data_IF_053070166915
#
_entry.id   IF_053070166915
#
_cell.length_a   1.000
_cell.length_b   1.000
_cell.length_c   1.000
_cell.angle_alpha   90.00
_cell.angle_beta   90.00
_cell.angle_gamma   90.00
#
_symmetry.space_group_name_H-M   'P 1'
#
loop_
_entity.id
_entity.type
_entity.pdbx_description
1 polymer ?
#
# COMPACT_ATOMS: atom_id res chain seq x y z
N UNK A 1 -32.69 -28.99 -47.60
CA UNK A 1 -32.96 -28.09 -47.17
C UNK A 1 -31.84 -27.28 -46.26
N UNK A 2 -30.79 -27.71 -47.17
CA UNK A 2 -30.21 -25.60 -47.63
C UNK A 2 -30.00 -24.53 -46.09
N UNK A 3 -29.07 -24.07 -45.80
CA UNK A 3 -28.04 -24.10 -46.24
C UNK A 3 -26.87 -23.39 -45.63
N UNK A 4 -26.01 -23.20 -46.35
CA UNK A 4 -24.07 -22.79 -46.09
C UNK A 4 -23.94 -21.66 -45.91
N UNK A 5 -23.47 -20.62 -44.77
CA UNK A 5 -23.19 -19.60 -44.92
C UNK A 5 -21.01 -19.73 -44.49
N UNK A 6 -21.06 -19.08 -46.21
CA UNK A 6 -19.98 -18.44 -47.08
C UNK A 6 -20.34 -16.98 -46.87
N UNK A 7 -19.62 -15.77 -46.63
CA UNK A 7 -17.77 -16.28 -46.75
C UNK A 7 -17.28 -15.05 -46.19
N UNK A 8 -15.67 -14.83 -45.79
CA UNK A 8 -15.28 -13.10 -46.04
C UNK A 8 -15.68 -11.94 -46.79
N UNK A 9 -15.58 -10.99 -46.35
CA UNK A 9 -14.95 -9.91 -47.40
C UNK A 9 -14.23 -8.64 -46.44
N UNK A 10 -13.24 -8.26 -46.81
CA UNK A 10 -12.26 -7.85 -46.48
C UNK A 10 -12.14 -6.16 -45.96
N UNK A 11 -11.92 -5.43 -44.97
CA UNK A 11 -12.12 -4.06 -45.05
C UNK A 11 -10.36 -3.11 -44.89
N UNK A 12 -9.91 -3.26 -45.61
CA UNK A 12 -8.41 -2.64 -45.27
C UNK A 12 -8.79 -1.62 -45.39
N UNK A 13 -8.60 -0.59 -44.04
CA UNK A 13 -8.45 0.63 -43.81
C UNK A 13 -7.03 1.45 -43.20
N UNK A 14 -6.55 1.78 -44.10
CA UNK A 14 -4.90 2.06 -43.43
C UNK A 14 -4.67 3.86 -42.69
N UNK A 15 -4.38 3.24 -41.93
CA UNK A 15 -3.86 4.61 -40.74
C UNK A 15 -2.82 5.54 -41.61
N UNK A 16 -3.21 6.42 -41.35
CA UNK A 16 -2.54 7.57 -41.74
C UNK A 16 -1.74 8.64 -40.52
N UNK A 17 -0.54 8.18 -40.29
CA UNK A 17 0.07 8.48 -39.12
C UNK A 17 0.42 10.55 -39.74
N UNK A 18 0.28 11.55 -38.93
CA UNK A 18 1.01 12.78 -39.52
C UNK A 18 2.12 13.10 -38.70
N UNK A 19 3.10 13.18 -39.92
CA UNK A 19 4.65 13.87 -38.86
C UNK A 19 5.02 14.59 -37.89
N UNK A 20 6.08 14.32 -36.98
CA UNK A 20 6.20 15.46 -35.98
C UNK A 20 6.47 16.78 -36.24
N UNK A 21 6.67 17.74 -35.83
CA UNK A 21 7.16 18.81 -36.19
C UNK A 21 8.22 19.22 -35.40
N UNK A 22 9.51 20.48 -35.88
CA UNK A 22 10.85 20.12 -35.98
C UNK A 22 11.32 20.94 -34.59
N UNK A 23 12.48 20.60 -34.31
CA UNK A 23 13.55 20.95 -33.44
C UNK A 23 13.70 22.43 -33.53
N UNK A 24 13.77 22.91 -32.35
CA UNK A 24 13.55 24.93 -32.37
C UNK A 24 15.32 24.58 -32.11
N UNK A 25 15.27 25.63 -32.28
CA UNK A 25 16.70 25.95 -32.46
C UNK A 25 16.86 26.81 -31.18
N UNK A 26 18.77 26.43 -30.59
CA UNK A 26 19.32 27.60 -29.87
C UNK A 26 19.68 28.74 -30.17
N UNK A 27 19.63 29.92 -29.30
CA UNK A 27 19.91 31.10 -29.89
C UNK A 27 21.54 31.16 -28.90
N UNK A 28 22.55 31.89 -29.31
CA UNK A 28 23.70 32.36 -29.05
C UNK A 28 23.63 33.43 -27.24
N UNK A 29 24.57 32.70 -26.21
CA UNK A 29 24.73 33.45 -25.35
C UNK A 29 26.15 34.87 -26.21
N UNK A 30 25.45 36.34 -25.68
CA UNK A 30 26.45 37.43 -25.55
C UNK A 30 27.51 36.96 -25.07
N UNK A 31 29.04 37.03 -25.84
CA UNK A 31 30.56 37.50 -25.22
C UNK A 31 30.47 38.70 -23.79
N UNK A 32 31.65 38.21 -22.83
CA UNK A 32 31.67 39.64 -22.11
C UNK A 32 32.43 40.39 -22.95
N UNK A 33 32.79 41.61 -22.43
CA UNK A 33 33.67 42.63 -22.69
C UNK A 33 33.90 43.72 -21.62
N UNK A 34 35.49 44.55 -21.52
CA UNK A 34 35.97 44.92 -20.17
C UNK A 34 35.97 46.17 -19.91
N UNK A 35 36.26 46.51 -18.61
CA UNK A 35 36.94 47.89 -17.86
C UNK A 35 36.13 48.81 -18.08
N UNK A 36 36.01 49.70 -16.77
CA UNK A 36 37.15 50.39 -16.20
C UNK A 36 36.30 50.91 -14.95
N UNK A 37 37.19 50.64 -13.80
CA UNK A 37 37.31 51.80 -12.64
C UNK A 37 36.08 52.33 -11.68
N UNK A 38 36.28 51.81 -10.60
CA UNK A 38 36.58 53.63 -9.88
C UNK A 38 35.22 52.70 -8.54
N UNK A 39 36.17 52.84 -6.94
CA UNK A 39 35.69 52.81 -5.54
C UNK A 39 35.26 53.80 -5.43
N UNK A 40 35.10 54.03 -4.06
CA UNK A 40 34.60 53.51 -2.81
C UNK A 40 33.46 54.20 -2.51
N UNK A 41 32.44 53.07 -2.36
CA UNK A 41 31.42 54.02 -0.79
C UNK A 41 31.40 52.38 -0.34
N UNK A 42 31.95 52.19 1.04
CA UNK A 42 31.30 51.07 2.02
C UNK A 42 30.21 51.41 2.32
N UNK A 43 28.98 50.28 1.85
CA UNK A 43 27.98 50.23 2.40
C UNK A 43 27.78 49.37 4.15
N UNK A 44 27.14 49.96 5.16
CA UNK A 44 26.73 49.04 6.00
C UNK A 44 26.05 48.18 5.80
N UNK A 45 26.17 46.58 5.77
CA UNK A 45 25.99 45.64 5.83
C UNK A 45 24.15 46.04 6.34
N UNK A 46 23.42 45.35 5.82
CA UNK A 46 21.81 45.17 6.26
C UNK A 46 21.95 44.37 7.38
N UNK A 47 21.57 44.69 8.68
CA UNK A 47 21.01 43.80 9.73
C UNK A 47 20.23 42.15 9.10
N UNK A 48 20.95 41.30 9.62
CA UNK A 48 20.49 39.47 9.87
C UNK A 48 18.98 39.07 8.34
N UNK A 49 19.73 39.03 7.57
CA UNK A 49 18.73 37.69 6.73
C UNK A 49 18.60 37.28 7.65
N UNK A 50 16.90 36.89 7.67
CA UNK A 50 16.55 35.50 8.72
C UNK A 50 17.26 34.62 8.26
N UNK A 51 17.02 33.55 9.25
CA UNK A 51 17.80 32.30 8.42
C UNK A 51 16.88 31.44 8.33
N UNK A 52 16.73 30.69 7.05
CA UNK A 52 16.20 30.12 6.66
C UNK A 52 15.45 29.13 8.49
N UNK A 53 14.19 29.31 8.28
CA UNK A 53 13.28 28.41 9.26
C UNK A 53 14.35 26.98 9.01
N UNK A 54 14.62 26.48 9.94
CA UNK A 54 14.99 24.58 10.08
C UNK A 54 13.67 24.17 9.60
N UNK A 55 13.61 23.07 8.89
CA UNK A 55 12.46 22.46 8.29
C UNK A 55 11.83 22.25 9.40
N UNK A 56 11.19 22.04 10.64
CA UNK A 56 10.60 21.60 11.27
C UNK A 56 9.83 19.81 10.50
N UNK A 57 10.85 19.39 11.75
CA UNK A 57 10.55 18.05 10.83
C UNK A 57 8.81 17.83 10.83
N UNK A 58 8.38 17.14 10.08
CA UNK A 58 7.12 17.16 9.99
C UNK A 58 5.84 16.24 11.32
N UNK A 59 5.14 17.09 11.22
CA UNK A 59 4.33 16.61 13.06
C UNK A 59 4.06 15.50 12.29
N UNK A 60 4.48 14.25 12.93
CA UNK A 60 3.80 12.71 12.45
C UNK A 60 2.35 13.01 12.23
N UNK A 61 1.87 12.48 11.46
CA UNK A 61 0.61 12.46 11.16
C UNK A 61 -0.53 11.95 12.42
N UNK A 62 -1.65 12.00 12.92
CA UNK A 62 -1.97 11.72 13.80
C UNK A 62 -2.48 10.28 13.78
N UNK A 63 -2.59 9.58 13.33
CA UNK A 63 -2.83 8.37 12.73
C UNK A 63 -1.97 6.78 13.02
N UNK A 64 -2.79 6.36 13.51
CA UNK A 64 -2.33 4.53 13.92
C UNK A 64 -2.17 3.94 13.08
N UNK A 65 -0.87 3.42 12.58
CA UNK A 65 -1.21 2.40 11.18
C UNK A 65 -0.56 0.85 11.67
N UNK A 66 -1.74 0.39 12.03
CA UNK A 66 -2.33 -1.33 12.33
C UNK A 66 -1.78 -2.28 11.29
N UNK A 67 -0.53 -3.04 11.54
CA UNK A 67 -0.96 -4.52 10.52
C UNK A 67 -0.87 -5.49 11.36
N UNK A 68 -2.37 -6.49 10.72
CA UNK A 68 -2.94 -7.61 11.65
C UNK A 68 -1.87 -8.50 11.05
N UNK A 69 -1.00 -9.87 11.46
CA UNK A 69 -0.15 -10.57 11.04
C UNK A 69 0.07 -11.82 11.75
N UNK A 70 0.21 -12.45 10.78
CA UNK A 70 0.79 -14.66 11.72
C UNK A 70 2.11 -13.86 11.22
N UNK A 71 3.03 -14.95 12.37
CA UNK A 71 4.40 -15.81 11.77
C UNK A 71 4.39 -16.76 10.72
N UNK A 72 5.06 -16.16 10.05
CA UNK A 72 5.24 -16.86 8.84
C UNK A 72 5.88 -18.33 8.87
N UNK A 73 5.20 -19.70 9.18
CA UNK A 73 5.79 -20.58 10.22
C UNK A 73 5.18 -21.99 8.78
N UNK A 74 5.91 -22.54 8.59
CA UNK A 74 5.49 -23.40 7.39
C UNK A 74 4.45 -24.16 8.10
N UNK A 75 3.38 -24.44 7.28
CA UNK A 75 2.14 -25.58 7.55
C UNK A 75 1.33 -24.72 8.15
N UNK A 76 1.05 -23.55 8.63
CA UNK A 76 0.51 -22.37 9.61
C UNK A 76 0.02 -21.46 9.12
N UNK A 77 0.77 -20.49 7.99
CA UNK A 77 0.39 -19.76 6.90
C UNK A 77 0.27 -20.13 5.38
N UNK A 78 -0.27 -19.76 5.04
CA UNK A 78 -0.91 -20.08 3.52
C UNK A 78 -0.82 -21.62 2.83
N UNK A 79 -1.62 -21.96 3.65
CA UNK A 79 -1.89 -23.39 3.36
C UNK A 79 -2.50 -23.79 1.22
N UNK A 80 -3.07 -22.25 1.20
CA UNK A 80 -3.47 -22.45 -0.21
C UNK A 80 -2.60 -22.61 -1.22
N UNK A 81 -1.24 -22.09 -0.38
CA UNK A 81 -0.16 -21.93 -1.35
C UNK A 81 0.26 -23.56 -2.01
N UNK A 82 0.06 -24.30 -1.45
CA UNK A 82 0.43 -25.82 -1.49
C UNK A 82 -0.48 -26.92 -1.82
N UNK A 83 -0.90 -27.61 -3.17
CA UNK A 83 0.19 -27.01 -3.79
C UNK A 83 0.05 -26.22 -5.13
N UNK A 84 0.98 -25.58 -5.70
CA UNK A 84 2.30 -26.14 -6.08
C UNK A 84 3.64 -26.18 -5.11
N UNK A 85 3.39 -25.30 -4.44
CA UNK A 85 4.65 -24.72 -3.39
C UNK A 85 4.48 -25.92 -2.42
N UNK A 86 5.82 -25.89 -1.96
CA UNK A 86 5.63 -26.87 -0.31
C UNK A 86 5.57 -25.91 0.74
N UNK A 87 5.26 -26.64 1.86
CA UNK A 87 4.79 -25.82 3.13
C UNK A 87 6.21 -24.55 3.45
N UNK A 88 7.38 -25.24 3.71
CA UNK A 88 8.62 -24.02 3.10
C UNK A 88 8.61 -23.07 2.40
N UNK A 89 8.30 -23.19 1.30
CA UNK A 89 8.23 -22.10 0.21
C UNK A 89 7.41 -21.20 0.26
N UNK A 90 5.81 -21.84 0.95
CA UNK A 90 4.37 -20.91 1.14
C UNK A 90 5.16 -20.01 2.65
N UNK A 91 5.61 -20.19 3.14
CA UNK A 91 6.13 -19.58 4.77
C UNK A 91 7.26 -18.69 3.86
N UNK A 92 7.88 -18.84 3.17
CA UNK A 92 8.99 -17.84 2.46
C UNK A 92 8.21 -16.85 1.99
N UNK A 93 7.29 -17.29 1.08
CA UNK A 93 5.91 -16.19 0.08
C UNK A 93 5.58 -15.22 1.54
N UNK A 94 5.14 -16.02 2.03
CA UNK A 94 3.98 -15.11 3.23
C UNK A 94 5.21 -14.04 4.16
N UNK A 95 6.44 -14.61 4.86
CA UNK A 95 7.44 -13.71 5.13
C UNK A 95 8.05 -12.84 4.42
N UNK A 96 7.90 -12.78 2.88
CA UNK A 96 9.01 -11.60 1.99
C UNK A 96 7.59 -10.94 1.98
N UNK A 97 6.24 -11.39 1.63
CA UNK A 97 5.13 -10.28 1.71
C UNK A 97 4.73 -9.39 3.01
N UNK A 98 5.42 -10.25 3.93
CA UNK A 98 5.21 -9.46 5.69
C UNK A 98 6.16 -8.25 5.45
N UNK A 99 7.58 -8.69 4.74
CA UNK A 99 8.70 -7.98 4.86
C UNK A 99 8.25 -6.50 3.94
N UNK A 100 7.82 -6.70 2.89
CA UNK A 100 7.62 -5.67 2.13
C UNK A 100 6.63 -4.50 2.59
N UNK A 101 5.48 -5.33 2.87
CA UNK A 101 4.20 -4.52 3.57
C UNK A 101 4.58 -4.07 4.74
N UNK A 102 5.74 -4.68 5.56
CA UNK A 102 6.14 -3.87 7.03
C UNK A 102 7.38 -2.45 6.29
N UNK A 103 8.17 -2.75 5.65
CA UNK A 103 9.54 -1.97 5.24
C UNK A 103 8.36 -0.92 4.20
N UNK A 104 7.14 -1.44 4.00
CA UNK A 104 5.92 0.16 3.17
C UNK A 104 5.65 1.10 4.97
N UNK A 105 5.34 0.31 5.24
CA UNK A 105 4.28 0.65 6.55
C UNK A 105 5.94 1.81 7.58
N UNK A 106 6.85 1.32 7.23
CA UNK A 106 7.97 1.79 8.15
C UNK A 106 8.23 3.49 7.10
N UNK A 107 8.57 3.36 5.78
CA UNK A 107 8.36 4.50 5.41
C UNK A 107 7.51 5.93 5.70
N UNK A 108 6.15 5.16 6.17
CA UNK A 108 5.35 6.01 6.95
C UNK A 108 5.72 7.49 7.52
N UNK A 109 4.57 8.41 7.42
CA UNK A 109 5.05 9.19 8.69
C UNK A 109 3.84 9.13 9.76
N UNK A 110 3.35 8.41 10.20
CA UNK A 110 2.72 8.18 11.06
C UNK A 110 3.05 8.36 12.89
N UNK A 111 2.11 8.80 13.50
CA UNK A 111 2.29 8.86 14.99
C UNK A 111 2.56 7.06 14.96
N UNK A 112 2.23 6.22 15.32
CA UNK A 112 2.61 4.66 15.77
C UNK A 112 1.89 3.91 14.53
N UNK A 113 3.17 2.81 14.72
CA UNK A 113 3.16 1.44 14.09
C UNK A 113 3.04 0.47 14.81
N UNK A 114 2.19 -0.46 14.51
CA UNK A 114 2.04 -1.54 15.78
C UNK A 114 1.66 -2.52 14.91
N UNK A 115 2.29 -3.41 15.40
CA UNK A 115 2.03 -4.87 14.28
C UNK A 115 1.44 -5.73 15.55
N UNK A 116 0.24 -6.51 15.34
CA UNK A 116 -0.67 -6.93 15.98
C UNK A 116 -0.55 -8.53 15.50
N UNK A 117 0.42 -9.17 16.52
CA UNK A 117 0.99 -10.45 15.75
C UNK A 117 0.35 -11.78 16.92
N UNK A 118 -0.08 -12.95 15.51
CA UNK A 118 -0.39 -14.62 16.23
C UNK A 118 1.14 -14.70 15.93
N UNK A 119 1.96 -15.07 17.02
CA UNK A 119 3.08 -15.63 17.00
C UNK A 119 4.39 -14.77 17.17
N UNK A 120 5.79 -14.88 16.85
CA UNK A 120 6.64 -14.11 17.49
C UNK A 120 7.41 -13.27 16.08
N UNK A 121 8.14 -12.25 16.67
CA UNK A 121 8.41 -11.51 15.62
C UNK A 121 9.85 -12.14 15.08
N UNK A 122 10.20 -11.94 13.65
CA UNK A 122 11.35 -12.52 13.01
C UNK A 122 12.07 -11.59 12.62
N UNK A 123 12.88 -11.97 11.60
CA UNK A 123 13.99 -11.30 11.18
C UNK A 123 13.53 -10.12 10.24
N UNK A 124 12.47 -10.75 9.33
CA UNK A 124 11.37 -9.89 8.65
C UNK A 124 10.73 -8.85 8.98
N UNK A 125 10.65 -8.40 10.67
CA UNK A 125 10.36 -7.00 11.01
C UNK A 125 11.17 -6.15 11.36
N UNK A 126 11.45 -4.96 10.37
CA UNK A 126 11.92 -3.56 10.84
C UNK A 126 12.06 -3.03 12.33
N UNK A 127 12.66 -1.74 12.51
CA UNK A 127 12.89 -1.32 13.56
C UNK A 127 11.30 -0.09 13.73
N UNK A 128 11.32 0.15 14.60
CA UNK A 128 10.55 1.44 14.83
C UNK A 128 8.91 1.18 14.60
N UNK A 129 8.95 -0.69 15.03
CA UNK A 129 7.29 -0.86 15.45
C UNK A 129 6.95 -1.10 16.95
N UNK A 130 5.95 -1.35 17.75
CA UNK A 130 5.70 -1.62 18.55
C UNK A 130 4.78 -2.74 18.13
N UNK A 131 5.23 -4.01 18.66
CA UNK A 131 4.46 -5.47 18.53
C UNK A 131 3.51 -6.15 20.22
N UNK A 132 2.38 -6.45 19.06
CA UNK A 132 1.31 -6.26 20.61
C UNK A 132 1.06 -8.00 20.11
N UNK A 133 0.65 -8.95 20.87
CA UNK A 133 0.29 -10.20 20.60
C UNK A 133 -1.36 -9.98 20.09
N UNK A 134 -1.49 -11.08 19.03
CA UNK A 134 -3.13 -11.29 19.27
C UNK A 134 -3.79 -11.23 20.14
N UNK A 135 -4.81 -10.94 20.30
CA UNK A 135 -5.52 -11.84 21.46
C UNK A 135 -6.49 -12.99 20.71
N UNK A 136 -7.10 -13.66 21.49
CA UNK A 136 -7.82 -15.19 21.14
C UNK A 136 -9.04 -14.68 20.34
N UNK A 137 -9.62 -15.85 19.92
CA UNK A 137 -10.88 -15.92 19.09
C UNK A 137 -10.46 -15.12 17.47
N UNK A 138 -12.27 -14.42 17.53
CA UNK A 138 -12.31 -14.64 15.61
C UNK A 138 -11.23 -13.35 15.05
N UNK A 139 -11.32 -13.37 13.62
CA UNK A 139 -10.61 -12.82 12.97
C UNK A 139 -11.32 -11.26 13.62
N UNK A 140 -12.52 -11.13 13.54
CA UNK A 140 -13.54 -9.65 13.46
C UNK A 140 -13.22 -9.46 15.44
N UNK A 141 -12.94 -10.11 15.98
CA UNK A 141 -12.42 -9.98 17.48
C UNK A 141 -10.96 -9.54 17.61
N UNK A 142 -10.36 -10.22 17.06
CA UNK A 142 -8.46 -9.52 16.92
C UNK A 142 -8.41 -7.79 16.02
N UNK A 143 -9.25 -7.78 15.12
CA UNK A 143 -9.67 -6.58 14.58
C UNK A 143 -10.10 -5.79 15.69
N UNK A 144 -11.01 -5.62 16.00
CA UNK A 144 -11.62 -5.03 17.04
C UNK A 144 -10.71 -5.06 17.95
N UNK A 145 -10.28 -5.82 18.56
CA UNK A 145 -8.82 -5.97 19.50
C UNK A 145 -7.92 -4.90 19.19
N UNK A 146 -7.81 -4.74 17.95
CA UNK A 146 -6.13 -3.96 17.44
C UNK A 146 -6.21 -2.88 17.49
N UNK A 147 -7.90 -2.08 16.97
CA UNK A 147 -8.59 -0.42 17.13
C UNK A 147 -8.82 -0.27 18.47
N UNK A 148 -9.25 -1.06 19.02
CA UNK A 148 -9.17 -0.50 20.79
C UNK A 148 -7.73 -0.15 21.27
N UNK A 149 -6.97 -0.17 20.89
CA UNK A 149 -5.34 0.63 21.22
C UNK A 149 -4.99 1.41 20.69
N UNK A 150 -6.24 2.09 20.09
CA UNK A 150 -6.20 3.39 19.43
C UNK A 150 -7.22 4.36 20.07
N UNK A 151 -6.11 5.42 20.11
CA UNK A 151 -7.30 6.96 21.28
C UNK A 151 -7.30 8.11 19.85
N UNK A 152 -6.96 7.74 18.93
CA UNK A 152 -7.15 8.85 17.30
C UNK A 152 -7.19 7.97 15.87
N UNK A 153 -7.65 8.75 15.63
CA UNK A 153 -7.47 8.24 13.45
C UNK A 153 -6.45 6.83 13.44
N UNK A 154 -7.18 5.46 12.61
CA UNK A 154 -6.47 4.36 12.67
C UNK A 154 -6.79 3.92 11.39
N UNK A 155 -5.26 3.13 10.66
CA UNK A 155 -6.15 2.72 9.61
C UNK A 155 -5.01 0.84 9.83
N UNK A 156 -5.97 0.22 9.65
CA UNK A 156 -5.57 -1.16 9.84
C UNK A 156 -5.30 -1.86 8.24
N UNK A 157 -4.25 -2.53 7.98
CA UNK A 157 -3.93 -3.22 6.59
C UNK A 157 -3.51 -4.68 7.58
N UNK A 158 -3.70 -5.90 6.40
CA UNK A 158 -3.83 -7.27 6.46
C UNK A 158 -1.85 -7.69 6.03
N UNK A 159 -1.93 -8.60 6.27
CA UNK A 159 0.13 -8.75 5.92
C UNK A 159 0.14 -9.88 4.37
N UNK A 160 -0.60 -9.68 3.74
CA UNK A 160 -1.09 -10.24 2.19
C UNK A 160 -1.36 -9.87 1.11
N UNK A 161 -0.61 -8.38 1.11
CA UNK A 161 -0.83 -7.41 0.05
C UNK A 161 0.52 -7.12 -0.02
N UNK A 162 1.78 -7.35 -0.38
CA UNK A 162 2.98 -7.03 -0.41
C UNK A 162 2.52 -5.77 -1.65
N UNK A 163 2.18 -5.78 -3.06
CA UNK A 163 1.90 -4.44 -3.66
C UNK A 163 1.65 -3.08 -3.39
N UNK A 164 0.93 -3.17 -2.13
CA UNK A 164 0.95 -1.44 -1.24
C UNK A 164 2.10 -0.83 -1.55
N UNK A 165 1.67 0.95 -1.59
CA UNK A 165 2.96 1.78 -1.83
C UNK A 165 2.07 2.65 -0.45
N UNK A 166 3.53 3.47 -0.49
CA UNK A 166 3.64 4.71 0.19
C UNK A 166 2.51 5.63 -0.22
N UNK A 167 2.24 5.85 -1.31
CA UNK A 167 1.10 6.70 -2.16
C UNK A 167 0.25 6.19 -1.85
N UNK A 168 -0.81 4.85 -1.78
CA UNK A 168 -1.65 4.38 -1.53
C UNK A 168 -1.94 4.27 -0.04
N UNK A 169 -1.43 3.80 0.75
CA UNK A 169 -1.19 4.37 2.26
C UNK A 169 -1.77 5.61 2.38
N UNK A 170 -0.91 7.15 1.70
CA UNK A 170 -1.17 8.39 2.10
C UNK A 170 -2.33 8.72 2.48
N UNK A 171 -3.27 8.15 1.34
CA UNK A 171 -4.25 9.08 0.84
C UNK A 171 -5.32 8.70 1.95
N UNK A 172 -4.94 7.74 3.01
CA UNK A 172 -5.33 7.70 4.24
C UNK A 172 -4.91 8.01 5.41
N UNK A 173 -3.38 8.51 5.20
CA UNK A 173 -2.77 8.08 6.37
C UNK A 173 -2.31 10.27 6.90
N UNK A 174 -2.32 10.60 5.78
CA UNK A 174 -1.87 11.85 5.59
C UNK A 174 -2.81 12.61 6.36
N UNK A 175 -2.40 14.24 6.92
CA UNK A 175 -3.15 14.96 7.46
C UNK A 175 -3.92 15.67 6.26
N UNK A 176 -5.68 15.83 6.79
CA UNK A 176 -6.29 16.44 5.92
C UNK A 176 -7.56 15.28 5.83
N UNK A 177 -6.95 13.75 5.30
CA UNK A 177 -7.75 12.94 4.76
C UNK A 177 -9.16 12.62 5.88
N UNK A 178 -8.88 12.82 7.00
CA UNK A 178 -9.65 12.83 8.55
C UNK A 178 -10.46 13.55 8.57
N UNK A 179 -10.59 14.92 8.23
CA UNK A 179 -11.32 15.51 8.50
C UNK A 179 -12.76 15.76 7.56
N UNK A 180 -12.51 14.81 6.31
CA UNK A 180 -13.40 15.09 5.28
C UNK A 180 -13.93 13.72 4.80
N UNK A 181 -13.58 12.22 5.92
CA UNK A 181 -14.29 11.11 5.73
C UNK A 181 -14.39 10.50 7.23
N UNK A 182 -14.98 9.96 7.75
CA UNK A 182 -15.09 9.11 9.06
C UNK A 182 -13.95 8.02 8.88
N UNK A 183 -14.37 7.33 7.71
CA UNK A 183 -13.64 5.84 7.57
C UNK A 183 -13.25 5.63 6.23
N UNK A 184 -12.15 4.54 6.20
CA UNK A 184 -11.79 4.30 5.28
C UNK A 184 -11.84 2.83 5.05
N UNK A 185 -12.05 2.74 3.43
CA UNK A 185 -12.29 1.22 3.43
C UNK A 185 -11.26 0.44 1.83
N UNK A 186 -10.30 -0.29 2.57
CA UNK A 186 -9.67 -1.16 1.12
C UNK A 186 -10.56 -2.05 0.78
N UNK A 187 -11.41 -2.15 -0.36
CA UNK A 187 -11.93 -3.85 -0.47
C UNK A 187 -10.65 -5.00 -1.56
N UNK A 188 -10.54 -6.01 -0.71
CA UNK A 188 -10.09 -7.21 -1.55
C UNK A 188 -11.17 -7.78 -2.51
N UNK A 189 -10.11 -8.37 -4.05
CA UNK A 189 -10.49 -8.82 -4.79
C UNK A 189 -11.59 -9.85 -4.83
N UNK A 190 -10.90 -11.10 -3.40
CA UNK A 190 -11.28 -11.89 -3.15
C UNK A 190 -12.88 -11.48 -2.07
N UNK A 191 -13.56 -10.90 -1.96
CA UNK A 191 -14.39 -10.42 -1.44
C UNK A 191 -14.44 -10.12 0.18
N UNK A 192 -12.84 -10.02 0.52
CA UNK A 192 -13.05 -9.39 2.23
C UNK A 192 -12.16 -8.09 2.22
N UNK A 193 -11.86 -7.44 2.42
CA UNK A 193 -10.91 -6.19 2.64
C UNK A 193 -9.71 -6.01 3.09
N UNK A 194 -8.62 -5.39 2.73
CA UNK A 194 -7.17 -5.59 2.72
C UNK A 194 -6.58 -4.20 3.63
N UNK A 195 -7.51 -3.25 3.70
CA UNK A 195 -7.24 -2.04 4.25
C UNK A 195 -8.67 -1.77 5.12
N UNK A 196 -8.74 -0.75 6.29
CA UNK A 196 -10.31 -0.85 6.96
C UNK A 196 -9.57 0.73 8.14
N UNK A 197 -9.83 1.48 8.07
CA UNK A 197 -9.74 2.64 8.67
C UNK A 197 -10.39 3.63 9.39
N UNK A 198 -10.88 4.05 10.40
CA UNK A 198 -11.54 5.15 11.25
C UNK A 198 -10.74 6.04 11.52
N UNK A 199 -11.82 7.44 11.35
CA UNK A 199 -11.13 8.39 12.28
C UNK A 199 -11.28 8.61 13.77
N UNK A 200 -11.95 7.68 14.52
CA UNK A 200 -12.42 7.25 15.52
C UNK A 200 -13.00 6.16 15.58
N UNK A 201 -11.88 5.39 15.95
CA UNK A 201 -11.55 3.40 16.33
C UNK A 201 -12.88 3.27 16.76
N UNK A 202 -14.02 2.61 16.31
CA UNK A 202 -14.74 1.27 17.13
C UNK A 202 -14.73 -0.03 17.16
N UNK A 203 -14.26 -0.58 18.00
CA UNK A 203 -14.50 -1.87 18.02
C UNK A 203 -15.66 -2.43 17.30
N UNK A 204 -16.77 -2.18 18.13
CA UNK A 204 -17.89 -2.89 17.54
C UNK A 204 -18.72 -2.46 16.24
N UNK A 205 -17.90 -1.95 15.37
CA UNK A 205 -17.82 -1.68 14.13
C UNK A 205 -17.55 -2.91 13.47
N UNK A 206 -16.55 -4.29 13.71
CA UNK A 206 -16.18 -5.12 13.15
C UNK A 206 -16.85 -6.20 13.82
N UNK A 207 -17.15 -6.56 15.45
CA UNK A 207 -17.46 -7.38 16.13
C UNK A 207 -18.59 -7.97 15.71
N UNK A 208 -19.15 -9.40 14.60
CA UNK A 208 -19.87 -10.04 14.48
C UNK A 208 -20.04 -9.89 12.80
N UNK A 209 -18.67 -9.17 12.45
CA UNK A 209 -19.13 -9.58 10.69
C UNK A 209 -19.02 -10.77 10.23
N UNK A 210 -19.27 -11.28 10.01
CA UNK A 210 -18.77 -12.40 9.28
C UNK A 210 -17.71 -12.73 8.59
N UNK A 211 -16.48 -13.56 8.93
CA UNK A 211 -15.28 -13.24 7.98
C UNK A 211 -14.91 -14.39 7.35
N UNK A 212 -14.01 -14.61 6.00
CA UNK A 212 -13.44 -15.73 5.36
C UNK A 212 -14.45 -15.91 4.54
N UNK A 213 -15.60 -14.76 4.10
CA UNK A 213 -16.32 -15.22 3.30
C UNK A 213 -16.38 -14.17 2.04
N UNK A 214 -16.93 -14.62 0.38
CA UNK A 214 -17.47 -13.50 -0.47
C UNK A 214 -17.64 -12.77 -0.24
N UNK A 215 -18.33 -12.35 0.67
CA UNK A 215 -19.49 -10.88 1.03
C UNK A 215 -18.86 -10.31 2.17
N UNK A 216 -17.78 -10.72 2.75
CA UNK A 216 -17.24 -10.41 4.08
C UNK A 216 -17.43 -8.53 3.74
N UNK A 217 -15.97 -8.09 2.75
CA UNK A 217 -15.96 -6.86 2.62
C UNK A 217 -17.18 -6.15 2.13
N UNK A 218 -18.30 -6.70 1.67
CA UNK A 218 -19.22 -5.65 1.28
C UNK A 218 -19.99 -5.42 2.97
N UNK A 219 -19.89 -6.51 3.42
CA UNK A 219 -20.76 -6.48 4.91
C UNK A 219 -20.21 -5.34 5.79
N UNK A 220 -19.19 -5.81 5.80
CA UNK A 220 -18.25 -4.59 6.71
C UNK A 220 -18.35 -3.26 6.29
N UNK A 221 -18.31 -2.94 5.07
CA UNK A 221 -18.50 -1.57 4.26
C UNK A 221 -20.29 -1.09 4.54
N UNK A 222 -21.09 -2.01 4.75
CA UNK A 222 -22.35 -1.62 4.66
C UNK A 222 -22.93 -1.70 6.14
N UNK A 223 -21.86 -1.93 7.27
CA UNK A 223 -22.18 -1.77 8.45
C UNK A 223 -21.72 -0.45 8.88
N UNK A 224 -20.19 0.01 8.63
CA UNK A 224 -19.66 1.64 8.05
C UNK A 224 -20.95 2.65 8.14
N UNK A 225 -21.41 2.14 6.86
CA UNK A 225 -22.06 3.34 6.37
C UNK A 225 -23.92 3.16 7.13
N UNK A 226 -23.84 2.46 7.90
CA UNK A 226 -25.02 2.22 8.67
C UNK A 226 -24.93 2.86 10.31
N UNK A 227 -23.50 2.77 10.23
CA UNK A 227 -22.75 3.62 11.65
C UNK A 227 -23.04 5.25 11.33
N UNK A 228 -23.43 5.75 10.13
CA UNK A 228 -24.13 7.12 10.44
C UNK A 228 -22.63 7.63 9.44
N UNK A 229 -21.51 6.76 9.15
CA UNK A 229 -19.92 7.46 8.99
C UNK A 229 -19.84 7.70 7.01
N UNK A 230 -18.96 8.92 7.22
CA UNK A 230 -18.92 9.14 5.59
C UNK A 230 -17.30 8.24 4.90
N UNK A 231 -17.72 7.00 3.95
CA UNK A 231 -16.80 5.96 3.95
C UNK A 231 -16.41 6.43 2.38
N UNK A 232 -15.54 6.36 2.28
CA UNK A 232 -14.24 6.50 1.46
C UNK A 232 -13.36 4.88 1.22
N UNK A 233 -13.86 4.70 -0.43
CA UNK A 233 -12.96 3.76 -0.73
C UNK A 233 -11.53 3.98 -1.08
N UNK A 234 -10.57 3.08 -0.91
CA UNK A 234 -9.57 2.79 -1.92
C UNK A 234 -9.23 1.80 -2.69
N UNK A 235 -8.56 1.70 -3.93
CA UNK A 235 -8.39 0.91 -4.53
C UNK A 235 -8.27 -0.21 -4.41
N UNK A 236 -9.07 -1.46 -5.15
CA UNK A 236 -9.01 -3.06 -4.98
C UNK A 236 -7.39 -3.23 -5.04
N UNK A 237 -7.33 -4.75 -4.06
CA UNK A 237 -5.96 -5.04 -4.09
C UNK A 237 -6.31 -6.50 -4.21
N UNK A 238 -5.21 -7.40 -4.39
CA UNK A 238 -5.39 -8.61 -4.10
C UNK A 238 -4.45 -9.33 -3.31
N UNK A 239 -5.25 -10.09 -2.37
CA UNK A 239 -4.59 -10.58 -1.17
C UNK A 239 -3.68 -11.93 -2.18
N UNK A 240 -2.42 -12.22 -1.53
CA UNK A 240 -2.12 -13.36 -2.40
C UNK A 240 -2.46 -14.99 -1.26
N UNK A 241 -2.95 -15.47 -1.77
CA UNK A 241 -3.97 -16.48 -1.60
C UNK A 241 -3.63 -17.98 -2.11
N UNK A 242 -3.33 -17.82 -3.33
CA UNK A 242 -3.14 -19.03 -4.17
C UNK A 242 -1.57 -18.73 -5.21
N UNK A 243 -1.58 -19.58 -5.37
CA UNK A 243 -0.34 -19.51 -6.59
C UNK A 243 -0.70 -18.93 -7.98
N UNK A 244 -1.86 -18.70 -8.12
CA UNK A 244 -2.30 -18.04 -9.09
C UNK A 244 -2.00 -16.32 -8.44
N UNK A 245 -2.50 -16.00 -7.42
CA UNK A 245 -2.49 -14.42 -6.79
C UNK A 245 -1.35 -14.10 -6.99
N UNK A 246 -0.29 -15.27 -6.10
CA UNK A 246 1.12 -15.33 -6.18
C UNK A 246 2.25 -14.28 -7.43
N UNK A 247 1.52 -15.16 -8.49
CA UNK A 247 2.19 -15.14 -9.60
C UNK A 247 1.84 -13.36 -10.16
N UNK A 248 0.17 -12.81 -9.83
CA UNK A 248 0.25 -12.44 -10.50
C UNK A 248 0.36 -10.69 -10.13
N UNK A 249 0.57 -10.89 -8.26
CA UNK A 249 1.48 -10.02 -7.43
C UNK A 249 2.50 -9.57 -7.63
N UNK A 250 3.51 -11.02 -7.70
CA UNK A 250 4.52 -10.68 -8.18
C UNK A 250 5.08 -9.84 -9.27
N UNK A 251 3.94 -10.05 -10.45
CA UNK A 251 4.41 -8.93 -11.58
C UNK A 251 4.00 -7.84 -11.33
N UNK A 252 3.14 -7.21 -10.12
CA UNK A 252 2.87 -5.71 -9.95
C UNK A 252 4.09 -5.18 -8.52
N UNK A 253 4.64 -6.49 -8.08
CA UNK A 253 5.52 -5.56 -6.95
C UNK A 253 7.08 -6.08 -7.37
N UNK A 254 8.12 -5.66 -6.44
CA UNK A 254 9.29 -5.33 -7.16
C UNK A 254 10.58 -5.29 -5.77
N UNK A 255 9.55 -5.70 -4.60
CA UNK A 255 10.24 -6.35 -3.41
C UNK A 255 10.40 -7.35 -3.07
N UNK A 256 11.10 -8.20 -1.83
CA UNK A 256 11.29 -9.07 -1.52
C UNK A 256 10.15 -10.36 -2.11
N UNK A 257 9.35 -10.00 -2.22
CA UNK A 257 8.22 -11.08 -2.32
C UNK A 257 8.35 -11.64 -3.89
N UNK A 258 8.47 -10.65 -4.84
CA UNK A 258 8.86 -10.69 -6.58
C UNK A 258 9.78 -11.44 -6.51
N UNK A 259 11.27 -10.96 -6.03
CA UNK A 259 11.95 -12.36 -6.22
C UNK A 259 11.90 -13.68 -5.56
N UNK A 260 11.92 -13.46 -4.13
CA UNK A 260 11.07 -14.96 -3.89
C UNK A 260 10.72 -15.60 -4.55
N UNK A 261 9.47 -15.05 -5.57
CA UNK A 261 8.40 -15.98 -6.75
C UNK A 261 9.21 -16.17 -7.83
N UNK A 262 9.76 -15.35 -8.02
CA UNK A 262 11.02 -15.51 -9.24
C UNK A 262 11.88 -16.84 -9.25
N UNK A 263 12.25 -16.76 -7.67
CA UNK A 263 13.37 -18.13 -7.23
C UNK A 263 12.35 -19.13 -7.20
N UNK A 264 11.19 -19.17 -6.38
CA UNK A 264 10.69 -20.55 -6.97
C UNK A 264 9.88 -20.89 -8.33
N UNK A 265 9.43 -20.29 -8.40
CA UNK A 265 8.93 -20.31 -10.38
C UNK A 265 10.10 -21.07 -10.93
N UNK A 266 11.33 -20.88 -10.70
CA UNK A 266 12.37 -21.06 -11.47
C UNK A 266 12.90 -22.80 -10.87
N UNK A 267 12.81 -22.79 -9.40
CA UNK A 267 12.66 -24.00 -9.37
C UNK A 267 11.55 -25.24 -9.50
N UNK A 268 10.48 -25.02 -9.53
CA UNK A 268 9.08 -25.57 -10.32
C UNK A 268 9.35 -25.85 -11.56
N UNK A 269 9.76 -24.94 -12.42
CA UNK A 269 10.19 -25.62 -13.74
C UNK A 269 11.03 -26.56 -14.06
N UNK A 270 11.74 -26.88 -13.38
CA UNK A 270 12.95 -27.91 -13.55
C UNK A 270 12.54 -29.23 -12.76
#
# INVERSE_FOLDING_TARGET
MSGAGDGHRTGDSGAVDPAPPASGARLPLPAASPDAAAGPARWPAPAGAPRPASAEAPVPAPTTLLVIAKEPVPGRVKTRLTPPYRPEDAARLAEAALADTLETVARMHVRRRVLVLDGRPGPWLPGGFEVVPQCGGGLDERIAAAFGLCDGPALLIGMDTPQITTGLLALATDSGPWDEHDAWFGPAADGGFWALGMARPRPGLVLGVPMSRADTGARQRHRLVEAGLSVRDLPVLRDVDTAADAARVAALSSGHFASVHADLARAVAQ
#
